data_IF_409528239494
#
_entry.id   IF_409528239494
#
_cell.length_a   1.000
_cell.length_b   1.000
_cell.length_c   1.000
_cell.angle_alpha   90.00
_cell.angle_beta   90.00
_cell.angle_gamma   90.00
#
_symmetry.space_group_name_H-M   'P 1'
#
loop_
_entity.id
_entity.type
_entity.pdbx_description
1 polymer ?
#
# COMPACT_ATOMS: atom_id res chain seq x y z
N UNK A 1 7.87 1.01 25.99
CA UNK A 1 8.87 0.99 24.77
C UNK A 1 8.68 2.31 23.91
N UNK A 2 10.10 3.03 24.07
CA UNK A 2 10.63 4.50 23.29
C UNK A 2 10.71 3.93 21.80
N UNK A 3 9.66 4.34 20.74
CA UNK A 3 9.81 3.81 19.38
C UNK A 3 10.65 4.53 19.18
N UNK A 4 12.07 4.59 19.22
CA UNK A 4 13.12 5.29 17.82
C UNK A 4 12.40 5.71 17.26
N UNK A 5 12.34 7.28 16.55
CA UNK A 5 12.09 7.45 15.45
C UNK A 5 12.92 7.48 14.41
N UNK A 6 12.78 6.56 13.41
CA UNK A 6 13.51 6.26 12.31
C UNK A 6 13.92 7.60 11.10
N UNK A 7 14.51 7.77 10.63
CA UNK A 7 14.81 8.99 9.50
C UNK A 7 14.10 8.87 8.52
N UNK A 8 13.55 7.53 7.45
CA UNK A 8 12.50 7.27 6.73
C UNK A 8 11.58 8.06 7.01
N UNK A 9 10.84 7.65 8.18
CA UNK A 9 9.68 8.42 8.57
C UNK A 9 9.42 10.23 8.52
N UNK A 10 10.90 10.61 9.40
CA UNK A 10 10.98 12.31 9.66
C UNK A 10 11.02 13.02 8.55
N UNK A 11 11.72 12.33 7.33
CA UNK A 11 12.20 12.87 6.20
C UNK A 11 10.61 13.38 5.12
N UNK A 12 10.14 12.39 5.20
CA UNK A 12 8.63 12.44 4.53
C UNK A 12 7.94 13.17 5.05
N UNK A 13 7.32 13.67 6.19
CA UNK A 13 7.19 14.09 7.01
C UNK A 13 7.53 15.84 7.27
N UNK A 14 8.61 15.78 7.14
CA UNK A 14 9.06 17.39 6.95
C UNK A 14 8.96 17.67 5.12
N UNK A 15 9.01 16.70 4.44
CA UNK A 15 8.72 17.42 2.70
C UNK A 15 7.37 17.84 2.81
N UNK A 16 6.56 16.87 3.36
CA UNK A 16 4.80 16.96 3.16
C UNK A 16 4.51 18.33 4.10
N UNK A 17 5.40 18.97 5.59
CA UNK A 17 5.00 19.86 5.89
C UNK A 17 5.60 21.06 5.13
N UNK A 18 6.80 21.32 4.72
CA UNK A 18 7.25 22.17 3.66
C UNK A 18 6.21 22.16 2.14
N UNK A 19 5.90 21.44 1.92
CA UNK A 19 4.78 21.72 0.72
C UNK A 19 3.58 22.24 0.52
N UNK A 20 3.12 21.78 2.18
CA UNK A 20 1.90 22.44 3.05
C UNK A 20 1.61 24.25 3.16
N UNK A 21 2.83 24.61 3.72
CA UNK A 21 3.54 25.80 3.78
C UNK A 21 3.69 26.80 2.92
N UNK A 22 4.65 25.98 1.99
CA UNK A 22 5.25 26.73 0.73
C UNK A 22 4.07 26.94 -0.35
N UNK A 23 3.58 26.14 -0.07
CA UNK A 23 2.21 26.00 -1.64
C UNK A 23 1.22 27.54 -0.85
N UNK A 24 0.40 27.82 0.22
CA UNK A 24 -0.26 28.11 0.88
C UNK A 24 0.49 30.25 0.63
N UNK A 25 1.60 29.82 1.40
CA UNK A 25 2.20 31.04 1.02
C UNK A 25 2.50 31.73 -0.12
N UNK A 26 3.05 30.42 -1.29
CA UNK A 26 3.07 30.90 -2.73
C UNK A 26 1.93 31.15 -3.43
N UNK A 27 1.23 30.87 -3.12
CA UNK A 27 -0.51 31.08 -3.85
C UNK A 27 -1.25 32.53 -3.22
N UNK A 28 -0.53 32.60 -1.94
CA UNK A 28 -1.07 34.16 -1.17
C UNK A 28 -0.25 34.89 -2.00
N UNK A 29 0.93 34.98 -1.91
CA UNK A 29 2.04 35.87 -2.84
C UNK A 29 1.25 36.52 -3.89
N UNK A 30 1.22 35.81 -4.92
CA UNK A 30 0.44 35.31 -6.03
C UNK A 30 -0.80 36.20 -6.59
N UNK A 31 -1.32 35.67 -5.44
CA UNK A 31 -3.32 37.13 -5.54
C UNK A 31 -2.94 38.09 -4.19
N UNK A 32 -1.64 38.41 -3.73
CA UNK A 32 -1.83 39.72 -3.17
C UNK A 32 -2.89 39.80 -1.77
N UNK A 33 -2.37 38.48 -1.60
CA UNK A 33 -3.64 38.96 -0.39
C UNK A 33 -3.28 39.77 1.05
N UNK A 34 -4.86 40.05 1.64
CA UNK A 34 -3.99 40.87 3.34
C UNK A 34 -3.28 39.73 4.22
N UNK A 35 -3.44 40.68 5.21
CA UNK A 35 -2.15 40.41 6.20
C UNK A 35 -3.38 39.40 6.91
N UNK A 36 -4.49 39.15 6.84
CA UNK A 36 -5.39 38.69 7.98
C UNK A 36 -6.08 37.20 7.23
N UNK A 37 -5.90 37.34 5.90
CA UNK A 37 -6.04 36.31 4.78
C UNK A 37 -4.84 35.10 5.23
N UNK A 38 -3.29 35.91 5.36
CA UNK A 38 -2.24 34.75 5.73
C UNK A 38 -2.46 34.83 6.76
N UNK A 39 -2.78 35.32 7.50
CA UNK A 39 -2.96 34.57 8.89
C UNK A 39 -4.08 33.44 9.12
N UNK A 40 -5.31 33.56 8.32
CA UNK A 40 -6.13 32.48 8.00
C UNK A 40 -5.40 31.17 7.44
N UNK A 41 -5.06 31.55 6.38
CA UNK A 41 -4.14 30.32 5.86
C UNK A 41 -3.19 29.62 6.79
N UNK A 42 -2.19 30.11 7.28
CA UNK A 42 -1.40 29.90 8.47
C UNK A 42 -2.37 28.84 9.28
N UNK A 43 -3.56 29.37 10.16
CA UNK A 43 -4.09 29.11 10.99
C UNK A 43 -4.45 27.42 10.57
N UNK A 44 -5.37 27.72 9.05
CA UNK A 44 -5.34 26.28 8.13
C UNK A 44 -4.27 24.94 7.72
N UNK A 45 -3.05 25.70 7.87
CA UNK A 45 -2.11 24.86 7.49
C UNK A 45 -1.63 23.72 8.51
N UNK A 46 -1.97 24.74 9.60
CA UNK A 46 -1.38 23.88 11.38
C UNK A 46 -2.26 23.10 11.40
N UNK A 47 -3.21 23.32 11.68
CA UNK A 47 -4.82 22.79 12.18
C UNK A 47 -4.61 21.37 10.97
N UNK A 48 -4.42 21.67 9.77
CA UNK A 48 -4.36 20.32 8.87
C UNK A 48 -2.86 19.40 8.73
N UNK A 49 -2.42 19.76 9.05
CA UNK A 49 -0.97 19.22 9.50
C UNK A 49 -1.29 18.66 10.36
N UNK A 50 -1.66 18.82 11.84
CA UNK A 50 -1.93 18.14 13.12
C UNK A 50 -2.65 16.98 12.92
N UNK A 51 -4.21 17.06 12.24
CA UNK A 51 -4.56 16.07 12.11
C UNK A 51 -4.28 15.39 10.88
N UNK A 52 -3.57 15.98 10.06
CA UNK A 52 -3.14 14.47 9.12
C UNK A 52 -2.18 13.82 9.38
N UNK A 53 -1.34 14.26 9.98
CA UNK A 53 0.14 13.55 10.89
C UNK A 53 -0.97 12.44 12.19
N UNK A 54 -1.63 12.83 12.45
CA UNK A 54 -2.34 12.10 13.69
C UNK A 54 -3.00 10.97 12.73
N UNK A 55 -3.85 11.39 11.96
CA UNK A 55 -4.03 9.92 10.76
C UNK A 55 -3.57 9.28 10.42
N UNK A 56 -2.31 9.60 9.96
CA UNK A 56 -1.29 9.09 9.30
C UNK A 56 -0.59 7.76 10.58
N UNK A 57 -0.55 8.59 11.52
CA UNK A 57 -0.23 7.70 12.99
C UNK A 57 -0.90 6.80 13.44
N UNK A 58 -2.39 7.36 13.53
CA UNK A 58 -3.53 6.06 13.84
C UNK A 58 -3.50 5.25 13.09
N UNK A 59 -3.15 5.18 11.91
CA UNK A 59 -3.56 4.27 10.39
C UNK A 59 -2.41 3.37 10.50
N UNK A 60 -1.08 4.09 11.13
CA UNK A 60 0.16 3.00 11.61
C UNK A 60 0.05 2.32 12.44
N UNK A 61 -0.71 2.72 13.82
CA UNK A 61 -0.43 2.18 15.02
C UNK A 61 -1.61 1.28 14.61
N UNK A 62 -2.61 1.38 14.09
CA UNK A 62 -3.66 0.27 13.95
C UNK A 62 -3.26 -0.67 12.66
N UNK A 63 -2.26 -0.87 12.50
CA UNK A 63 -2.03 -1.53 10.89
C UNK A 63 -2.72 -2.15 9.76
N UNK A 64 -3.25 -0.58 10.28
CA UNK A 64 -4.46 -0.33 8.57
C UNK A 64 -3.85 -0.24 7.25
N UNK A 65 -2.75 0.43 7.38
CA UNK A 65 -1.24 0.38 6.52
C UNK A 65 -0.80 -0.85 5.59
N UNK A 66 -0.82 -1.68 6.70
CA UNK A 66 -0.36 -3.42 6.22
C UNK A 66 -0.98 -3.94 5.37
N UNK A 67 -1.97 -3.73 4.69
CA UNK A 67 -3.07 -4.03 3.47
C UNK A 67 -3.05 -3.58 2.46
N UNK A 68 -2.32 -2.17 2.71
CA UNK A 68 -2.11 -1.39 1.41
C UNK A 68 -0.46 -0.73 1.08
N UNK A 69 0.01 -1.61 0.17
CA UNK A 69 1.40 -1.52 0.43
C UNK A 69 1.33 0.12 -0.57
N UNK A 70 0.76 0.48 -1.47
CA UNK A 70 0.69 1.90 -1.40
C UNK A 70 0.72 3.05 -0.55
N UNK A 71 0.42 2.61 0.85
CA UNK A 71 0.68 3.38 1.87
C UNK A 71 2.07 4.06 2.68
N UNK A 72 2.82 3.72 1.99
CA UNK A 72 4.30 4.00 2.80
C UNK A 72 4.55 5.99 2.45
N UNK A 73 5.27 6.09 4.15
CA UNK A 73 5.07 7.79 3.83
C UNK A 73 5.59 8.82 2.53
N UNK A 74 6.60 8.19 2.01
CA UNK A 74 7.06 8.08 0.76
C UNK A 74 6.62 8.38 -0.33
N UNK A 75 5.50 7.63 -0.58
CA UNK A 75 4.30 7.50 -1.52
C UNK A 75 3.16 8.62 -1.50
N UNK A 76 2.72 8.59 0.41
CA UNK A 76 1.78 9.76 -0.04
C UNK A 76 2.20 11.19 0.52
N UNK A 77 3.77 11.48 0.20
CA UNK A 77 4.52 12.59 -0.15
C UNK A 77 4.36 13.15 -1.35
N UNK A 78 4.58 11.76 -2.29
CA UNK A 78 5.05 11.67 -3.68
C UNK A 78 3.34 12.18 -4.17
N UNK A 79 2.05 11.65 -3.72
CA UNK A 79 0.87 11.89 -3.58
C UNK A 79 0.50 13.28 -3.43
N UNK A 80 0.83 13.75 -2.43
CA UNK A 80 0.66 15.16 -2.12
C UNK A 80 1.14 16.25 -3.22
N UNK A 81 2.11 15.97 -3.37
CA UNK A 81 3.23 16.81 -4.13
C UNK A 81 2.14 16.92 -5.69
N UNK A 82 1.87 16.19 -6.22
CA UNK A 82 1.47 15.53 -7.73
C UNK A 82 -0.18 16.29 -7.22
N UNK A 83 -0.41 15.96 -6.19
CA UNK A 83 -2.28 16.41 -5.90
C UNK A 83 -1.85 18.37 -5.72
N UNK A 84 -1.07 18.73 -4.91
CA UNK A 84 -0.55 20.15 -4.85
C UNK A 84 -0.91 20.89 -5.79
N UNK A 85 0.02 20.45 -7.14
CA UNK A 85 -0.01 20.75 -8.72
C UNK A 85 -1.27 20.97 -9.30
N UNK A 86 -2.34 20.12 -9.00
CA UNK A 86 -3.97 20.16 -9.35
C UNK A 86 -4.39 21.31 -8.38
N UNK A 87 -4.14 21.47 -7.59
CA UNK A 87 -4.83 22.85 -6.32
C UNK A 87 -4.48 24.13 -6.80
N UNK A 88 -2.98 24.23 -7.38
CA UNK A 88 -2.78 25.34 -7.93
C UNK A 88 -3.12 25.87 -9.31
N UNK A 89 -3.59 24.83 -9.85
CA UNK A 89 -4.33 24.62 -11.54
C UNK A 89 -5.74 25.58 -11.05
N UNK A 90 -6.12 24.64 -10.00
CA UNK A 90 -7.58 25.13 -9.56
C UNK A 90 -8.15 26.90 -9.12
N UNK A 91 -7.10 26.98 -8.64
CA UNK A 91 -6.64 28.51 -8.49
C UNK A 91 -6.65 29.66 -9.72
N UNK A 92 -6.71 28.69 -10.97
CA UNK A 92 -6.62 29.54 -12.12
C UNK A 92 -8.05 28.92 -12.82
N UNK A 93 -9.23 28.01 -12.27
CA UNK A 93 -9.86 27.43 -13.31
C UNK A 93 -11.26 28.35 -12.78
N UNK A 94 -12.21 28.83 -13.59
CA UNK A 94 -13.42 29.35 -13.01
C UNK A 94 -14.05 28.51 -12.37
N UNK A 95 -14.55 29.34 -11.44
CA UNK A 95 -16.03 28.32 -10.59
C UNK A 95 -16.48 27.27 -11.06
N UNK A 96 -16.93 26.46 -10.26
CA UNK A 96 -17.95 25.53 -10.76
C UNK A 96 -16.82 24.36 -11.92
N UNK A 97 -16.14 24.87 -12.07
CA UNK A 97 -15.00 23.77 -13.55
C UNK A 97 -13.73 23.34 -13.19
N UNK A 98 -13.45 23.79 -11.52
CA UNK A 98 -12.60 22.97 -11.15
C UNK A 98 -12.02 21.64 -10.86
N UNK A 99 -10.91 21.42 -11.40
CA UNK A 99 -11.15 19.76 -11.53
C UNK A 99 -10.38 18.95 -10.38
N UNK A 100 -11.67 19.32 -8.92
CA UNK A 100 -11.27 18.74 -7.63
C UNK A 100 -11.01 17.42 -7.75
N UNK A 101 -12.04 17.00 -8.35
CA UNK A 101 -11.85 15.32 -8.60
C UNK A 101 -10.99 14.67 -8.41
N UNK A 102 -9.88 15.24 -9.58
CA UNK A 102 -8.74 14.80 -9.60
C UNK A 102 -7.39 14.74 -8.60
N UNK A 103 -7.48 15.69 -7.37
CA UNK A 103 -7.47 15.78 -5.92
C UNK A 103 -6.79 14.59 -5.65
N UNK A 104 -8.80 14.48 -5.09
CA UNK A 104 -8.99 12.92 -4.58
C UNK A 104 -8.50 11.62 -5.39
N UNK A 105 -8.46 11.31 -6.44
CA UNK A 105 -8.43 10.32 -6.99
C UNK A 105 -6.60 10.12 -7.20
N UNK A 106 -5.64 11.07 -7.12
CA UNK A 106 -4.27 10.97 -6.86
C UNK A 106 -3.86 10.70 -5.83
N UNK A 107 -4.55 11.62 -4.56
CA UNK A 107 -4.57 10.89 -2.84
C UNK A 107 -4.96 9.82 -2.79
N UNK A 108 -6.18 9.17 -3.51
CA UNK A 108 -6.35 7.61 -3.22
C UNK A 108 -5.40 6.53 -3.70
N UNK A 109 -5.04 6.71 -4.88
CA UNK A 109 -3.99 6.32 -5.35
C UNK A 109 -2.58 6.19 -4.75
N UNK A 110 -2.31 7.39 -3.72
CA UNK A 110 -0.83 7.28 -3.12
C UNK A 110 -1.04 6.99 -1.68
N UNK A 111 -2.82 6.53 -1.07
CA UNK A 111 -3.14 6.91 0.63
C UNK A 111 -4.09 5.87 0.53
N UNK A 112 -4.73 6.86 1.07
CA UNK A 112 -5.97 5.54 1.90
C UNK A 112 -7.26 6.70 0.86
N UNK A 113 -8.35 6.76 1.55
CA UNK A 113 -9.60 6.88 1.26
C UNK A 113 -9.99 8.11 2.24
N UNK A 114 -9.76 8.14 3.66
CA UNK A 114 -9.79 9.15 4.38
C UNK A 114 -8.52 10.20 4.35
N UNK A 115 -7.47 9.65 4.24
CA UNK A 115 -6.17 11.06 4.27
C UNK A 115 -6.84 11.50 2.54
N UNK A 116 -7.22 11.45 2.01
CA UNK A 116 -7.18 11.65 0.47
C UNK A 116 -8.68 12.66 0.54
N UNK A 117 -9.40 12.47 1.35
CA UNK A 117 -10.93 12.98 1.82
C UNK A 117 -10.58 14.52 2.74
N UNK A 118 -9.36 14.17 3.73
CA UNK A 118 -9.09 15.33 4.52
C UNK A 118 -8.40 16.00 3.38
N UNK A 119 -7.46 15.79 2.12
CA UNK A 119 -6.26 16.82 1.64
C UNK A 119 -7.36 17.29 0.91
N UNK A 120 -8.40 16.66 0.48
CA UNK A 120 -8.98 17.47 -0.59
C UNK A 120 -9.91 18.29 0.18
N UNK A 121 -10.72 17.96 1.27
CA UNK A 121 -10.93 19.43 2.01
C UNK A 121 -10.42 20.47 2.20
N UNK A 122 -9.02 20.24 2.76
CA UNK A 122 -7.98 21.26 3.28
C UNK A 122 -7.57 21.98 1.47
N UNK A 123 -7.24 21.45 0.79
CA UNK A 123 -7.50 21.57 -1.31
C UNK A 123 -8.31 23.02 -1.43
N UNK A 124 -9.66 22.29 -1.02
CA UNK A 124 -11.31 23.08 -1.10
C UNK A 124 -10.62 24.10 -0.60
N UNK A 125 -10.63 24.37 1.04
CA UNK A 125 -10.94 25.43 1.33
C UNK A 125 -9.98 26.35 1.42
N UNK A 126 -8.27 26.09 1.28
CA UNK A 126 -7.20 26.66 0.71
C UNK A 126 -7.77 27.34 -0.41
N UNK A 127 -7.89 27.30 -1.56
CA UNK A 127 -8.43 27.50 -2.72
C UNK A 127 -9.33 28.99 -2.68
N UNK A 128 -10.13 28.23 -2.22
CA UNK A 128 -11.75 29.24 -1.13
C UNK A 128 -11.52 30.43 -0.63
N UNK A 129 -10.35 30.19 0.20
CA UNK A 129 -9.80 31.30 0.93
C UNK A 129 -9.05 32.61 -0.52
N UNK A 130 -8.29 31.99 -1.41
CA UNK A 130 -7.72 32.47 -2.21
C UNK A 130 -8.62 33.11 -3.09
N UNK A 131 -9.19 32.55 -3.79
CA UNK A 131 -10.32 32.93 -5.12
C UNK A 131 -11.90 33.40 -4.56
N UNK A 132 -11.88 33.88 -3.11
CA UNK A 132 -13.21 34.22 -2.28
C UNK A 132 -13.99 33.55 -3.03
N UNK A 133 -14.35 31.66 -3.10
CA UNK A 133 -15.28 30.97 -3.35
C UNK A 133 -16.60 31.56 -2.31
N UNK A 134 -17.73 31.00 -3.61
CA UNK A 134 -19.02 31.13 -3.25
C UNK A 134 -19.28 29.47 -2.45
N UNK A 135 -20.50 30.10 -1.18
CA UNK A 135 -20.77 29.18 -0.80
C UNK A 135 -21.65 27.68 -1.34
N UNK A 136 -22.35 27.90 -2.51
CA UNK A 136 -22.68 26.75 -3.18
C UNK A 136 -21.66 25.86 -3.90
N UNK A 137 -20.52 27.00 -4.50
CA UNK A 137 -19.16 26.15 -5.12
C UNK A 137 -18.66 25.25 -3.78
N UNK A 138 -18.85 25.54 -2.77
CA UNK A 138 -17.62 25.06 -1.27
C UNK A 138 -18.83 23.67 -1.39
N UNK A 139 -19.99 23.98 -1.32
CA UNK A 139 -20.51 22.41 -0.82
C UNK A 139 -20.52 21.48 -2.16
N UNK A 140 -20.49 21.89 -3.47
CA UNK A 140 -20.33 21.49 -4.73
C UNK A 140 -19.75 20.58 -4.73
N UNK A 141 -18.31 21.04 -4.50
CA UNK A 141 -16.82 20.83 -4.57
C UNK A 141 -16.76 19.70 -3.30
N UNK A 142 -17.30 20.01 -2.01
CA UNK A 142 -17.26 18.88 -0.54
C UNK A 142 -18.02 18.10 -1.10
N UNK A 143 -18.87 17.38 -1.50
CA UNK A 143 -19.86 16.90 -2.50
C UNK A 143 -18.78 15.78 -3.52
N UNK A 144 -18.56 16.56 -4.52
CA UNK A 144 -17.89 15.69 -5.37
C UNK A 144 -16.25 14.86 -4.61
N UNK A 145 -15.71 15.13 -3.80
CA UNK A 145 -14.78 14.82 -2.80
C UNK A 145 -15.38 13.34 -2.27
N UNK A 146 -16.51 13.62 -1.67
CA UNK A 146 -16.70 12.31 -0.66
C UNK A 146 -17.45 11.28 -1.83
N UNK A 147 -17.69 11.76 -2.69
CA UNK A 147 -18.34 11.00 -4.34
C UNK A 147 -16.95 9.88 -4.67
N UNK A 148 -15.99 10.69 -5.10
CA UNK A 148 -15.20 10.19 -5.69
C UNK A 148 -14.32 9.32 -4.86
N UNK A 149 -14.31 9.46 -3.94
CA UNK A 149 -13.25 9.03 -2.82
C UNK A 149 -14.21 7.42 -2.72
N UNK A 150 -15.29 7.58 -2.71
CA UNK A 150 -16.24 6.02 -2.90
C UNK A 150 -16.00 5.53 -3.70
N UNK A 151 -16.23 6.13 -4.98
CA UNK A 151 -16.13 5.58 -6.10
C UNK A 151 -14.69 5.45 -6.62
N UNK A 152 -13.65 5.56 -6.74
CA UNK A 152 -12.29 5.08 -6.32
C UNK A 152 -12.32 3.92 -6.06
N UNK A 153 -12.83 3.78 -4.81
CA UNK A 153 -12.66 2.38 -3.95
C UNK A 153 -12.87 1.19 -4.54
N UNK A 154 -13.60 1.45 -5.75
CA UNK A 154 -14.08 0.23 -6.16
C UNK A 154 -13.11 -0.01 -7.53
N UNK A 155 -12.33 0.85 -7.61
CA UNK A 155 -11.28 0.53 -8.72
C UNK A 155 -10.00 -0.70 -8.18
N UNK A 156 -10.60 -0.81 -7.04
CA UNK A 156 -9.46 -2.23 -6.52
C UNK A 156 -9.99 -3.59 -7.86
N UNK A 157 -11.12 -3.38 -7.90
CA UNK A 157 -11.78 -4.69 -9.38
C UNK A 157 -11.44 -4.08 -10.82
N UNK A 158 -10.45 -4.55 -11.67
CA UNK A 158 -10.46 -4.42 -12.93
C UNK A 158 -11.77 -4.24 -14.48
N UNK A 159 -12.29 -5.13 -13.82
CA UNK A 159 -13.83 -4.75 -14.58
C UNK A 159 -14.88 -4.22 -14.17
N UNK A 160 -14.29 -3.26 -13.42
CA UNK A 160 -15.55 -2.20 -12.67
C UNK A 160 -14.93 -0.25 -12.87
N UNK A 161 -13.62 -0.65 -13.77
CA UNK A 161 -12.65 0.47 -13.95
C UNK A 161 -14.06 1.28 -15.08
N UNK A 162 -14.70 0.76 -16.29
CA UNK A 162 -15.78 1.45 -17.01
C UNK A 162 -16.99 2.07 -16.31
N UNK A 163 -17.43 1.27 -15.52
CA UNK A 163 -18.50 1.64 -14.39
C UNK A 163 -18.02 2.63 -13.59
N UNK A 164 -16.82 2.86 -12.67
CA UNK A 164 -16.61 3.41 -11.74
C UNK A 164 -16.24 4.86 -12.62
N UNK A 165 -15.64 5.17 -14.03
CA UNK A 165 -15.63 6.25 -14.65
C UNK A 165 -17.10 6.97 -14.89
N UNK A 166 -17.63 5.93 -15.36
CA UNK A 166 -18.99 6.29 -15.69
C UNK A 166 -19.55 7.28 -14.98
N UNK A 167 -19.83 6.55 -13.32
CA UNK A 167 -19.83 7.23 -12.23
C UNK A 167 -19.30 8.42 -11.88
N UNK A 168 -18.02 8.75 -11.83
CA UNK A 168 -17.56 9.67 -11.83
C UNK A 168 -17.80 11.00 -12.55
N UNK A 169 -18.02 10.64 -13.91
CA UNK A 169 -18.54 11.54 -15.63
C UNK A 169 -19.72 12.17 -14.61
N UNK A 170 -20.88 11.25 -14.14
CA UNK A 170 -22.21 12.13 -14.07
C UNK A 170 -21.88 12.98 -12.23
N UNK A 171 -21.27 11.90 -11.48
CA UNK A 171 -21.14 12.98 -10.40
C UNK A 171 -20.66 14.27 -10.48
N UNK A 172 -19.43 14.32 -11.40
CA UNK A 172 -18.86 15.79 -11.42
C UNK A 172 -19.85 16.48 -11.80
N UNK A 173 -20.51 16.56 -13.63
CA UNK A 173 -21.56 17.16 -14.30
C UNK A 173 -22.69 17.13 -13.67
N UNK A 174 -23.27 16.30 -12.83
CA UNK A 174 -24.60 17.08 -12.31
C UNK A 174 -24.27 17.85 -11.53
N UNK A 175 -23.48 17.54 -10.02
CA UNK A 175 -23.56 18.36 -9.03
C UNK A 175 -22.71 19.93 -9.50
N UNK A 176 -22.18 19.68 -10.10
CA UNK A 176 -21.61 21.01 -10.07
C UNK A 176 -22.74 21.95 -11.15
N UNK A 177 -23.42 21.62 -11.73
CA UNK A 177 -24.63 21.78 -12.98
C UNK A 177 -25.96 22.70 -11.98
N UNK A 178 -26.04 21.50 -10.64
CA UNK A 178 -27.36 21.60 -10.00
C UNK A 178 -26.70 23.03 -8.98
N UNK A 179 -25.36 22.98 -8.30
CA UNK A 179 -25.24 24.02 -7.58
C UNK A 179 -24.94 25.18 -8.34
N UNK A 180 -24.50 24.87 -9.48
CA UNK A 180 -24.35 26.34 -10.59
C UNK A 180 -25.95 27.43 -11.35
N UNK A 181 -26.60 25.93 -11.19
CA UNK A 181 -28.23 26.99 -11.11
C UNK A 181 -28.86 27.55 -10.31
N UNK A 182 -28.32 26.67 -9.07
CA UNK A 182 -28.89 27.56 -7.52
C UNK A 182 -28.13 28.72 -7.41
N UNK A 183 -26.91 28.48 -7.97
CA UNK A 183 -26.45 30.38 -7.88
C UNK A 183 -27.18 31.64 -8.77
N UNK A 184 -27.23 31.07 -10.11
CA UNK A 184 -27.07 31.98 -11.35
C UNK A 184 -28.82 31.64 -11.63
N UNK A 185 -29.83 30.67 -11.56
CA UNK A 185 -30.58 30.82 -11.79
C UNK A 185 -31.01 30.22 -13.63
N UNK A 186 -30.03 30.10 -14.02
CA UNK A 186 -30.10 30.24 -15.62
C UNK A 186 -28.35 29.25 -15.95
N UNK A 187 -28.63 28.61 -16.68
CA UNK A 187 -27.31 27.48 -17.15
C UNK A 187 -27.16 27.99 -18.27
N UNK A 188 -25.99 28.67 -18.91
CA UNK A 188 -25.25 29.09 -20.36
C UNK A 188 -24.97 27.54 -20.99
N UNK A 189 -25.40 27.96 -22.35
CA UNK A 189 -24.79 26.54 -23.14
C UNK A 189 -22.98 26.55 -23.38
N UNK A 190 -22.67 27.94 -23.16
CA UNK A 190 -20.82 27.60 -22.77
C UNK A 190 -20.74 26.60 -21.91
N UNK A 191 -20.96 27.31 -20.19
CA UNK A 191 -20.69 26.65 -19.38
C UNK A 191 -21.33 24.98 -19.50
N UNK A 192 -22.52 24.42 -19.79
CA UNK A 192 -22.67 23.20 -19.60
C UNK A 192 -21.56 22.50 -20.90
N UNK A 193 -21.19 22.84 -22.47
CA UNK A 193 -20.39 21.93 -22.65
C UNK A 193 -18.80 22.13 -22.12
N UNK A 194 -18.65 22.74 -21.12
CA UNK A 194 -17.20 23.26 -20.52
C UNK A 194 -17.09 22.31 -19.61
N UNK A 195 -18.43 22.29 -18.77
CA UNK A 195 -18.99 21.07 -17.66
C UNK A 195 -18.34 19.48 -18.61
N UNK A 196 -19.23 19.19 -19.69
CA UNK A 196 -18.92 18.25 -20.07
C UNK A 196 -17.46 17.41 -20.35
N UNK A 197 -16.76 19.20 -20.94
CA UNK A 197 -15.27 18.81 -21.66
C UNK A 197 -14.44 18.71 -20.61
N UNK A 198 -14.35 19.23 -18.99
CA UNK A 198 -14.06 18.88 -17.92
C UNK A 198 -14.30 17.47 -17.40
N UNK A 199 -15.37 17.28 -16.96
CA UNK A 199 -15.91 15.97 -16.97
C UNK A 199 -15.40 14.66 -17.93
N UNK A 200 -15.11 14.63 -19.08
CA UNK A 200 -14.78 13.66 -19.94
C UNK A 200 -12.83 13.37 -19.65
N UNK A 201 -12.79 14.63 -19.60
CA UNK A 201 -11.17 15.13 -19.32
C UNK A 201 -10.80 14.55 -17.67
N UNK A 202 -11.20 14.95 -17.08
CA UNK A 202 -11.28 13.68 -15.56
C UNK A 202 -11.35 12.56 -15.78
N UNK A 203 -12.25 11.51 -16.12
CA UNK A 203 -12.39 10.56 -16.29
C UNK A 203 -11.38 9.47 -17.35
N UNK A 204 -11.02 10.47 -18.23
CA UNK A 204 -9.91 10.16 -19.39
C UNK A 204 -8.49 9.69 -18.42
N UNK A 205 -8.20 11.17 -17.64
CA UNK A 205 -7.30 11.08 -16.56
C UNK A 205 -6.91 9.95 -15.58
N UNK A 206 -8.25 9.71 -15.39
CA UNK A 206 -8.39 8.63 -14.20
C UNK A 206 -7.84 7.17 -14.63
N UNK A 207 -8.51 6.61 -15.99
CA UNK A 207 -7.80 5.80 -16.52
C UNK A 207 -6.90 4.95 -16.77
N UNK A 208 -6.18 6.45 -17.71
CA UNK A 208 -4.56 6.38 -17.88
C UNK A 208 -3.92 6.12 -16.45
N UNK A 209 -4.08 6.86 -15.85
CA UNK A 209 -3.03 7.46 -14.53
C UNK A 209 -3.45 5.96 -13.03
N UNK A 210 -4.68 5.48 -12.90
CA UNK A 210 -4.82 4.55 -12.47
C UNK A 210 -4.35 3.29 -12.44
N UNK A 211 -4.63 3.20 -14.04
CA UNK A 211 -3.83 1.37 -14.77
C UNK A 211 -2.77 1.53 -14.83
N UNK A 212 -1.59 2.91 -15.07
CA UNK A 212 -0.39 3.22 -14.88
C UNK A 212 0.31 3.20 -13.49
N UNK A 213 -0.19 3.58 -12.44
CA UNK A 213 0.20 3.31 -10.89
C UNK A 213 -0.52 2.51 -10.60
N UNK A 214 -1.63 1.56 -10.88
CA UNK A 214 -1.33 0.05 -9.98
C UNK A 214 0.09 -0.65 -10.83
N UNK A 215 -0.21 -0.54 -12.05
CA UNK A 215 0.94 -1.66 -12.79
C UNK A 215 2.70 -0.84 -12.03
N UNK A 216 3.01 0.27 -12.01
CA UNK A 216 4.16 0.14 -11.17
C UNK A 216 4.11 0.07 -9.48
N UNK A 217 2.93 0.17 -9.33
CA UNK A 217 3.49 0.03 -7.68
C UNK A 217 3.82 -1.99 -7.74
N UNK A 218 3.17 -2.50 -8.55
CA UNK A 218 3.00 -4.17 -8.53
C UNK A 218 4.61 -4.54 -8.72
N UNK A 219 5.00 -3.57 -9.84
CA UNK A 219 6.42 -3.79 -10.49
C UNK A 219 7.34 -3.21 -9.45
N UNK A 220 7.18 -2.08 -8.82
CA UNK A 220 8.44 -1.54 -7.33
C UNK A 220 8.30 -3.00 -6.47
N UNK A 221 7.22 -3.29 -6.22
CA UNK A 221 7.09 -4.57 -4.84
C UNK A 221 7.88 -5.46 -5.29
N UNK A 222 7.62 -6.34 -6.57
CA UNK A 222 8.47 -7.36 -6.91
C UNK A 222 10.39 -6.72 -7.38
N UNK A 223 10.60 -5.66 -7.53
CA UNK A 223 11.67 -4.81 -7.75
C UNK A 223 12.30 -5.11 -6.27
N UNK A 224 11.59 -4.66 -5.46
CA UNK A 224 12.61 -4.77 -4.04
C UNK A 224 12.56 -5.92 -3.39
N UNK A 225 11.64 -7.18 -3.94
CA UNK A 225 11.76 -8.37 -3.58
C UNK A 225 13.04 -8.76 -4.41
N UNK A 226 13.24 -9.11 -5.56
CA UNK A 226 14.61 -9.16 -6.32
C UNK A 226 15.80 -8.54 -5.73
N UNK A 227 15.81 -7.22 -5.22
CA UNK A 227 17.02 -6.26 -4.99
C UNK A 227 17.65 -6.90 -3.23
N UNK A 228 16.27 -7.43 -2.19
CA UNK A 228 16.37 -7.85 -1.32
C UNK A 228 17.46 -9.90 -1.26
N UNK A 229 16.69 -10.55 -2.04
CA UNK A 229 17.25 -11.30 -2.88
C UNK A 229 18.66 -12.00 -3.30
N UNK A 230 19.16 -10.75 -3.69
CA UNK A 230 20.30 -10.37 -4.31
C UNK A 230 21.42 -11.42 -3.13
N UNK A 231 22.38 -11.98 -3.75
CA UNK A 231 23.55 -12.83 -3.44
C UNK A 231 24.15 -11.73 -2.64
N UNK A 232 24.69 -10.28 -2.67
CA UNK A 232 25.40 -9.49 -2.39
C UNK A 232 24.99 -8.39 -1.45
N UNK A 233 23.39 -8.71 -1.69
CA UNK A 233 22.63 -8.22 -0.27
C UNK A 233 23.32 -8.34 1.03
N UNK A 234 23.68 -6.89 1.64
CA UNK A 234 24.40 -7.19 3.40
C UNK A 234 22.98 -7.84 4.11
N UNK A 235 21.91 -8.07 4.19
CA UNK A 235 21.29 -8.64 5.00
C UNK A 235 22.07 -10.31 5.05
N UNK A 236 21.93 -11.14 3.70
CA UNK A 236 22.40 -12.27 2.68
C UNK A 236 23.55 -12.24 3.72
N UNK A 237 24.74 -11.61 3.25
CA UNK A 237 26.17 -11.59 3.48
C UNK A 237 25.78 -11.69 5.13
N UNK A 238 25.43 -10.76 6.21
CA UNK A 238 25.79 -11.44 7.07
C UNK A 238 24.94 -12.53 7.65
N UNK A 239 24.16 -13.38 7.36
CA UNK A 239 23.21 -14.38 7.56
C UNK A 239 24.52 -15.51 7.42
N UNK A 240 25.31 -15.29 5.87
CA UNK A 240 25.81 -16.30 5.17
C UNK A 240 27.24 -16.43 6.32
N UNK A 241 27.92 -15.15 6.81
CA UNK A 241 29.09 -14.62 8.00
C UNK A 241 28.60 -15.51 9.26
N UNK A 242 27.18 -15.60 9.68
CA UNK A 242 27.00 -16.37 10.61
C UNK A 242 27.35 -17.22 10.72
N UNK A 243 25.84 -17.80 10.16
CA UNK A 243 25.93 -19.50 10.06
C UNK A 243 25.39 -20.19 8.23
N UNK A 244 26.88 -20.88 8.33
CA UNK A 244 26.72 -21.47 6.45
C UNK A 244 25.40 -22.37 6.28
N UNK A 245 25.26 -23.23 7.70
CA UNK A 245 23.86 -24.35 7.72
C UNK A 245 22.41 -23.20 7.87
N UNK A 246 22.00 -22.24 8.66
CA UNK A 246 21.00 -21.64 8.19
C UNK A 246 20.87 -20.46 7.13
N UNK A 247 22.28 -20.50 6.51
CA UNK A 247 21.93 -19.92 4.82
C UNK A 247 21.38 -20.97 3.81
N UNK A 248 22.07 -22.33 4.27
CA UNK A 248 21.31 -22.97 3.16
C UNK A 248 20.48 -23.35 3.33
N UNK A 249 19.73 -23.54 4.63
CA UNK A 249 18.43 -23.55 4.84
C UNK A 249 17.16 -22.74 4.17
N UNK A 250 17.97 -21.50 4.68
CA UNK A 250 16.95 -20.23 3.51
C UNK A 250 16.63 -20.15 2.43
N UNK A 251 18.07 -20.97 1.71
CA UNK A 251 18.03 -20.68 0.24
C UNK A 251 17.21 -22.00 -0.14
N UNK A 252 17.32 -23.29 0.75
CA UNK A 252 16.31 -24.33 0.19
C UNK A 252 15.17 -23.56 0.42
N UNK A 253 14.44 -23.35 1.88
CA UNK A 253 12.96 -22.66 1.63
C UNK A 253 12.77 -21.70 0.65
N UNK A 254 13.85 -21.22 0.44
CA UNK A 254 13.46 -20.03 -0.60
C UNK A 254 12.78 -20.42 -1.97
N UNK A 255 13.81 -21.76 -2.47
CA UNK A 255 13.29 -22.14 -3.87
C UNK A 255 12.54 -22.63 -3.25
N UNK A 256 11.82 -23.75 -2.73
CA UNK A 256 11.23 -24.31 -2.95
C UNK A 256 9.31 -23.86 -2.37
N UNK A 257 9.34 -22.83 -1.77
CA UNK A 257 8.50 -22.06 -1.42
C UNK A 257 8.01 -21.16 -2.94
N UNK A 258 9.24 -20.62 -3.45
CA UNK A 258 9.36 -20.07 -4.90
C UNK A 258 8.28 -21.55 -5.98
N UNK A 259 8.88 -22.20 -5.69
CA UNK A 259 8.42 -23.47 -6.76
C UNK A 259 6.78 -24.12 -6.24
N UNK A 260 6.61 -24.16 -5.26
CA UNK A 260 5.47 -24.19 -4.94
C UNK A 260 4.21 -22.81 -5.10
N UNK A 261 4.76 -21.87 -4.83
CA UNK A 261 3.61 -21.08 -5.42
C UNK A 261 3.50 -20.47 -6.53
N UNK A 262 4.51 -21.06 -7.17
CA UNK A 262 4.06 -21.46 -8.88
C UNK A 262 3.35 -22.11 -9.74
N UNK A 263 3.09 -22.96 -8.64
CA UNK A 263 2.19 -24.11 -8.63
C UNK A 263 0.28 -23.95 -8.38
N UNK A 264 0.36 -23.13 -7.27
CA UNK A 264 -0.72 -22.87 -6.96
C UNK A 264 -1.52 -21.03 -7.26
N UNK A 265 -0.45 -20.91 -7.85
CA UNK A 265 -0.83 -19.17 -8.72
C UNK A 265 -0.28 -18.40 -7.55
N UNK A 266 0.41 -18.23 -6.53
CA UNK A 266 0.80 -17.53 -5.48
C UNK A 266 1.56 -16.53 -5.95
N UNK A 267 2.05 -15.38 -4.82
CA UNK A 267 3.32 -14.73 -5.24
C UNK A 267 4.36 -15.41 -5.44
N UNK A 268 5.01 -15.90 -6.35
CA UNK A 268 6.39 -16.47 -6.49
C UNK A 268 7.35 -15.46 -5.74
N UNK A 269 7.83 -14.15 -5.86
CA UNK A 269 8.80 -13.73 -5.91
C UNK A 269 8.57 -13.02 -4.44
N UNK A 270 7.25 -12.84 -3.30
CA UNK A 270 7.27 -12.83 -2.40
C UNK A 270 7.27 -14.21 -1.25
N UNK A 271 6.82 -15.52 -1.87
CA UNK A 271 7.40 -16.43 -1.47
C UNK A 271 9.04 -16.86 -1.49
N UNK A 272 9.23 -16.57 -1.99
CA UNK A 272 10.85 -16.96 -2.34
C UNK A 272 11.62 -15.89 -1.32
N UNK A 273 10.80 -14.45 -1.55
CA UNK A 273 12.15 -14.07 -0.57
C UNK A 273 11.36 -13.92 0.85
N UNK A 274 9.88 -14.23 1.33
CA UNK A 274 9.81 -13.97 2.67
C UNK A 274 10.30 -15.61 3.06
N UNK A 275 10.28 -16.56 2.56
CA UNK A 275 10.88 -17.57 2.46
C UNK A 275 12.22 -17.93 3.28
N UNK A 276 13.16 -17.18 2.28
CA UNK A 276 14.34 -16.74 2.43
C UNK A 276 14.92 -16.25 4.15
N UNK A 277 13.78 -14.82 4.40
CA UNK A 277 14.20 -14.64 5.67
C UNK A 277 13.43 -14.88 6.59
N UNK A 278 12.00 -15.96 6.36
CA UNK A 278 11.59 -16.39 7.29
C UNK A 278 12.05 -17.00 9.07
N UNK A 279 13.42 -17.37 8.66
CA UNK A 279 13.69 -17.46 10.39
C UNK A 279 15.14 -16.25 10.60
N UNK A 280 14.97 -15.36 10.17
CA UNK A 280 15.61 -14.13 10.41
C UNK A 280 15.53 -13.57 12.03
N UNK A 281 14.38 -14.47 12.93
CA UNK A 281 14.69 -14.12 14.25
C UNK A 281 15.65 -15.13 14.84
N UNK A 282 16.29 -16.22 14.22
CA UNK A 282 17.23 -16.93 14.78
C UNK A 282 18.53 -16.49 14.35
N UNK A 283 18.85 -15.54 13.48
CA UNK A 283 20.18 -15.21 13.16
C UNK A 283 20.83 -14.10 13.79
N UNK A 284 20.85 -14.15 15.12
CA UNK A 284 21.44 -13.22 16.16
C UNK A 284 21.50 -13.92 17.23
N UNK A 285 22.51 -14.03 17.99
CA UNK A 285 22.86 -13.88 19.64
C UNK A 285 21.86 -14.44 20.73
N UNK A 286 20.98 -13.31 20.59
CA UNK A 286 19.86 -12.87 21.47
C UNK A 286 18.72 -13.25 20.47
N UNK A 287 18.46 -14.80 20.30
CA UNK A 287 17.14 -14.92 19.42
C UNK A 287 15.74 -14.02 19.78
N UNK A 288 14.43 -14.14 18.86
CA UNK A 288 13.63 -13.44 19.12
C UNK A 288 12.61 -12.64 18.18
N UNK A 289 11.48 -12.90 17.90
CA UNK A 289 10.45 -12.18 16.71
C UNK A 289 10.94 -10.84 17.16
N UNK A 290 10.48 -10.28 18.06
CA UNK A 290 10.48 -8.89 18.03
C UNK A 290 11.25 -7.91 17.61
N UNK A 291 13.09 -8.87 17.68
CA UNK A 291 14.08 -8.41 17.36
C UNK A 291 14.59 -8.33 16.03
N UNK A 292 13.79 -9.51 15.27
CA UNK A 292 13.81 -9.29 13.77
C UNK A 292 13.57 -8.38 13.25
N UNK A 293 12.10 -8.19 13.45
CA UNK A 293 10.72 -7.18 12.94
C UNK A 293 11.68 -6.10 13.35
N UNK A 294 12.20 -5.89 13.92
CA UNK A 294 13.66 -4.28 14.36
C UNK A 294 14.37 -4.42 13.60
N UNK A 295 15.00 -5.20 12.95
CA UNK A 295 16.22 -5.23 12.09
C UNK A 295 15.40 -5.38 10.68
N UNK A 296 14.52 -6.00 10.48
CA UNK A 296 14.15 -6.08 8.91
C UNK A 296 13.24 -4.57 8.89
N UNK A 297 12.65 -3.99 9.86
CA UNK A 297 12.16 -2.44 9.65
C UNK A 297 13.22 -1.70 9.35
N UNK A 298 14.44 -1.68 9.98
CA UNK A 298 15.98 -0.66 10.08
C UNK A 298 15.93 -1.05 8.49
N UNK A 299 16.07 -1.83 8.27
CA UNK A 299 16.69 -2.42 6.80
C UNK A 299 15.71 -1.81 5.58
N UNK A 300 14.87 -1.68 5.70
CA UNK A 300 14.02 -1.22 5.34
C UNK A 300 12.85 -2.03 4.55
N UNK A 301 12.69 -3.68 5.04
CA UNK A 301 12.38 -4.50 4.13
C UNK A 301 10.90 -4.45 3.95
N UNK A 302 10.28 -4.87 2.59
CA UNK A 302 8.72 -4.84 2.16
C UNK A 302 7.85 -5.26 3.61
N UNK A 303 6.52 -4.56 3.84
CA UNK A 303 5.89 -4.94 4.75
C UNK A 303 5.19 -6.40 5.00
N UNK A 304 4.85 -7.14 3.95
CA UNK A 304 4.39 -8.78 3.89
C UNK A 304 5.40 -9.34 4.25
N UNK A 305 6.98 -8.86 3.84
CA UNK A 305 8.01 -9.64 4.40
C UNK A 305 7.94 -9.90 5.80
N UNK A 306 7.50 -8.30 6.41
CA UNK A 306 7.97 -8.27 7.90
C UNK A 306 6.65 -8.97 8.59
N UNK A 307 5.57 -8.94 7.97
CA UNK A 307 4.49 -9.35 8.73
C UNK A 307 4.84 -11.04 8.63
N UNK A 308 5.36 -11.71 7.27
CA UNK A 308 5.69 -12.99 7.43
C UNK A 308 6.33 -13.25 8.50
N UNK A 309 6.92 -13.03 8.55
CA UNK A 309 8.19 -13.21 9.07
C UNK A 309 8.13 -12.59 10.82
N UNK A 310 7.02 -12.24 11.30
CA UNK A 310 6.33 -11.87 12.38
C UNK A 310 4.97 -12.88 12.96
N UNK A 311 5.01 -13.43 11.66
CA UNK A 311 4.24 -14.76 12.05
C UNK A 311 5.07 -16.37 11.76
N UNK A 312 6.06 -16.29 12.33
CA UNK A 312 7.08 -17.34 12.18
C UNK A 312 6.65 -18.64 13.35
N UNK A 313 6.40 -19.73 12.85
CA UNK A 313 5.74 -20.96 13.59
C UNK A 313 4.71 -20.78 14.19
N UNK A 314 3.34 -19.29 14.37
CA UNK A 314 2.58 -18.74 14.44
C UNK A 314 2.67 -18.73 16.22
N UNK A 315 3.93 -18.63 16.47
CA UNK A 315 3.77 -18.50 18.29
C UNK A 315 3.51 -16.99 18.47
N UNK A 316 3.37 -15.60 18.12
CA UNK A 316 3.08 -15.12 17.95
C UNK A 316 1.16 -14.65 17.63
N UNK A 317 1.58 -14.82 16.21
CA UNK A 317 0.36 -14.45 15.14
C UNK A 317 0.22 -15.37 14.50
N UNK A 318 -0.98 -16.11 14.14
CA UNK A 318 -1.07 -16.98 12.86
C UNK A 318 -0.59 -16.53 11.71
N UNK A 319 -0.69 -17.34 10.27
CA UNK A 319 -0.50 -17.22 9.32
C UNK A 319 -1.48 -16.29 8.89
N UNK A 320 -1.58 -15.28 8.18
CA UNK A 320 -2.63 -14.30 8.01
C UNK A 320 -3.03 -14.22 6.81
N UNK A 321 -1.86 -15.09 5.69
CA UNK A 321 -1.87 -15.22 3.89
C UNK A 321 -1.88 -16.34 3.77
N UNK A 322 -2.14 -16.71 2.62
CA UNK A 322 -2.06 -18.00 1.68
C UNK A 322 -0.12 -18.41 1.57
N UNK A 323 0.12 -16.53 1.02
CA UNK A 323 2.08 -16.94 0.96
C UNK A 323 2.16 -17.43 2.58
N UNK A 324 2.20 -16.77 3.88
CA UNK A 324 2.58 -17.13 4.77
C UNK A 324 2.49 -18.62 5.07
N UNK A 325 1.22 -19.42 5.13
CA UNK A 325 0.52 -20.38 4.98
C UNK A 325 1.41 -21.27 4.34
N UNK A 326 2.33 -21.24 3.10
CA UNK A 326 3.05 -21.94 2.41
C UNK A 326 4.30 -21.65 2.55
N UNK A 327 4.87 -20.86 3.31
CA UNK A 327 6.30 -20.67 3.64
C UNK A 327 6.58 -21.32 5.07
N UNK A 328 5.45 -21.48 6.13
CA UNK A 328 5.59 -22.13 7.19
C UNK A 328 5.70 -23.70 6.91
N UNK A 329 4.67 -23.83 5.85
CA UNK A 329 4.48 -25.65 5.26
C UNK A 329 5.88 -26.23 5.02
N UNK A 330 6.34 -24.82 3.89
CA UNK A 330 7.77 -25.42 3.61
C UNK A 330 9.36 -25.43 4.05
N UNK A 331 9.29 -24.57 5.52
CA UNK A 331 9.79 -24.16 6.07
C UNK A 331 10.20 -25.65 7.29
N UNK A 332 9.11 -26.34 8.23
CA UNK A 332 8.63 -27.25 8.44
C UNK A 332 8.91 -28.29 7.94
N UNK A 333 8.57 -28.42 6.35
CA UNK A 333 9.36 -29.65 6.10
C UNK A 333 10.93 -29.68 5.63
N UNK A 334 10.78 -28.82 5.36
CA UNK A 334 12.53 -28.61 5.17
C UNK A 334 13.52 -28.99 6.46
N UNK A 335 13.26 -28.47 7.42
CA UNK A 335 13.72 -28.31 9.48
C UNK A 335 13.29 -29.68 9.69
N UNK A 336 12.25 -30.14 9.33
CA UNK A 336 12.33 -32.21 9.33
C UNK A 336 13.50 -32.93 8.83
N UNK A 337 13.03 -32.85 7.17
CA UNK A 337 14.03 -33.13 6.19
C UNK A 337 15.60 -33.55 6.47
N UNK A 338 16.28 -31.92 7.05
CA UNK A 338 17.54 -31.73 8.12
C UNK A 338 17.57 -32.62 8.91
N UNK A 339 16.77 -32.77 9.90
CA UNK A 339 16.88 -33.36 11.18
C UNK A 339 17.43 -34.93 10.51
N UNK A 340 16.18 -35.50 9.73
CA UNK A 340 16.09 -36.62 8.98
C UNK A 340 17.43 -37.01 8.07
N UNK A 341 17.73 -36.26 7.14
CA UNK A 341 19.11 -36.69 6.70
C UNK A 341 20.55 -36.63 7.50
N UNK A 342 20.63 -36.19 8.58
CA UNK A 342 21.50 -36.68 9.51
C UNK A 342 21.06 -38.46 10.04
N UNK A 343 20.21 -39.18 9.84
CA UNK A 343 20.03 -40.17 10.16
C UNK A 343 19.96 -41.29 8.44
N UNK A 344 20.41 -41.98 8.80
CA UNK A 344 20.76 -42.79 7.32
C UNK A 344 19.51 -43.49 6.42
N UNK A 345 19.16 -43.14 4.82
CA UNK A 345 18.30 -43.06 3.87
C UNK A 345 17.32 -44.07 3.71
N UNK A 346 16.05 -44.05 3.93
CA UNK A 346 15.09 -44.76 2.83
C UNK A 346 14.07 -43.93 1.69
N UNK A 347 14.08 -44.12 0.35
CA UNK A 347 13.34 -43.03 -0.21
C UNK A 347 11.74 -43.09 0.14
N UNK A 348 11.50 -44.17 0.88
CA UNK A 348 9.90 -44.63 1.30
C UNK A 348 9.70 -43.71 2.47
N UNK A 349 10.66 -43.55 3.18
CA UNK A 349 10.36 -42.91 4.36
C UNK A 349 10.45 -41.23 4.57
N UNK A 350 11.09 -40.47 3.03
CA UNK A 350 10.51 -39.72 2.18
C UNK A 350 8.51 -39.42 1.98
N UNK A 351 8.09 -39.97 1.13
CA UNK A 351 7.14 -39.46 0.83
C UNK A 351 6.50 -39.85 2.03
N UNK A 352 6.06 -40.64 3.03
CA UNK A 352 5.64 -40.94 4.49
C UNK A 352 5.68 -40.06 5.30
N UNK A 353 7.08 -39.03 4.96
CA UNK A 353 7.56 -38.20 6.14
C UNK A 353 6.81 -36.82 5.96
N UNK A 354 6.15 -36.81 4.16
CA UNK A 354 5.99 -35.33 3.70
C UNK A 354 4.63 -35.49 3.93
N UNK A 355 4.13 -36.57 3.91
CA UNK A 355 2.59 -37.15 3.99
C UNK A 355 2.19 -36.49 5.92
N UNK A 356 3.56 -37.26 6.67
CA UNK A 356 3.12 -37.16 8.08
C UNK A 356 2.92 -35.44 8.56
N UNK A 357 4.32 -35.28 7.92
CA UNK A 357 4.61 -33.43 8.50
C UNK A 357 3.24 -32.82 8.05
N UNK A 358 2.86 -33.23 6.56
CA UNK A 358 1.86 -32.03 6.03
C UNK A 358 0.21 -32.45 6.79
N UNK A 359 0.03 -33.53 7.14
CA UNK A 359 -1.04 -34.01 8.01
C UNK A 359 -1.15 -33.28 9.73
N UNK A 360 0.01 -33.55 10.07
CA UNK A 360 0.23 -32.95 11.16
C UNK A 360 -0.25 -31.31 11.33
N UNK A 361 0.60 -30.89 10.31
CA UNK A 361 0.02 -29.50 9.82
C UNK A 361 -1.24 -28.97 9.69
N UNK A 362 -2.00 -29.65 8.92
CA UNK A 362 -3.58 -29.86 8.64
C UNK A 362 -4.13 -30.04 9.98
N UNK A 363 -3.67 -30.18 10.80
CA UNK A 363 -4.61 -30.37 12.21
C UNK A 363 -4.24 -29.55 13.50
N UNK A 364 -2.99 -28.98 12.83
CA UNK A 364 -2.39 -27.66 13.95
C UNK A 364 -3.78 -26.22 13.23
N UNK A 365 -4.48 -26.27 13.85
CA UNK A 365 -5.43 -24.84 13.58
C UNK A 365 -4.63 -23.55 13.15
N UNK A 366 -3.62 -23.76 12.54
CA UNK A 366 -2.68 -22.46 12.39
C UNK A 366 -2.98 -21.69 10.60
N UNK A 367 -3.58 -22.75 10.00
CA UNK A 367 -3.79 -22.52 8.53
C UNK A 367 -5.18 -21.89 8.24
N UNK A 368 -6.09 -21.96 9.68
CA UNK A 368 -7.59 -21.18 9.49
C UNK A 368 -7.73 -19.58 9.55
N UNK A 369 -6.91 -19.24 9.82
CA UNK A 369 -7.08 -17.38 9.47
C UNK A 369 -5.96 -17.48 8.05
N UNK A 370 -5.56 -18.17 7.19
CA UNK A 370 -4.48 -17.77 6.44
C UNK A 370 -5.66 -17.49 4.72
N UNK A 371 -6.41 -17.78 4.90
CA UNK A 371 -7.57 -18.14 3.46
C UNK A 371 -7.14 -19.10 2.50
N UNK A 372 -6.12 -19.83 2.57
CA UNK A 372 -5.48 -20.80 2.08
C UNK A 372 -7.16 -22.01 1.98
N UNK A 373 -7.32 -22.36 0.62
CA UNK A 373 -8.62 -23.44 0.46
C UNK A 373 -7.56 -24.83 0.51
N UNK A 374 -8.46 -25.49 1.05
CA UNK A 374 -8.20 -27.25 1.21
C UNK A 374 -7.59 -27.62 0.00
N UNK A 375 -8.44 -27.11 -1.20
CA UNK A 375 -7.88 -27.28 -2.72
C UNK A 375 -6.61 -27.12 -2.60
N UNK A 376 -5.91 -25.99 -2.32
CA UNK A 376 -4.85 -25.28 -2.55
C UNK A 376 -3.38 -26.04 -1.96
N UNK A 377 -4.44 -26.24 -0.63
CA UNK A 377 -3.22 -27.22 0.25
C UNK A 377 -2.92 -28.55 -0.73
N UNK A 378 -3.84 -29.30 -1.01
CA UNK A 378 -3.41 -31.01 -1.61
C UNK A 378 -2.92 -30.33 -2.66
N UNK A 379 -2.91 -29.50 -3.66
CA UNK A 379 -1.93 -29.11 -4.74
C UNK A 379 -0.55 -29.37 -4.28
N UNK A 380 -0.24 -28.28 -3.26
CA UNK A 380 0.73 -27.93 -2.99
C UNK A 380 1.63 -29.27 -2.13
N UNK A 381 1.08 -29.94 -1.60
CA UNK A 381 1.53 -31.33 -1.11
C UNK A 381 1.55 -32.30 -2.19
N UNK A 382 0.66 -32.72 -2.75
CA UNK A 382 0.81 -33.16 -4.32
C UNK A 382 2.11 -33.12 -5.09
N UNK A 383 2.40 -31.48 -5.28
CA UNK A 383 3.61 -31.14 -5.80
C UNK A 383 4.83 -31.77 -4.63
N UNK A 384 4.78 -31.09 -3.58
CA UNK A 384 6.14 -31.65 -3.17
C UNK A 384 6.58 -32.96 -3.05
N UNK A 385 5.14 -34.15 -2.97
CA UNK A 385 5.60 -35.40 -2.63
C UNK A 385 6.00 -35.68 -4.57
N UNK A 386 5.80 -35.01 -5.40
CA UNK A 386 5.96 -35.41 -6.63
C UNK A 386 7.39 -35.18 -7.45
N UNK A 387 7.19 -33.59 -7.18
CA UNK A 387 8.14 -33.11 -8.02
C UNK A 387 8.92 -32.49 -7.02
N UNK A 388 8.92 -32.24 -6.09
CA UNK A 388 9.58 -30.78 -5.24
C UNK A 388 10.65 -30.87 -4.44
N UNK A 389 10.93 -32.08 -4.62
CA UNK A 389 12.78 -32.41 -4.25
C UNK A 389 13.40 -32.94 -4.91
N UNK A 390 12.82 -33.39 -6.18
CA UNK A 390 14.18 -34.08 -7.28
C UNK A 390 14.83 -33.04 -7.62
N UNK A 391 16.11 -32.50 -7.22
CA UNK A 391 17.16 -31.58 -7.44
C UNK A 391 17.17 -30.98 -9.16
#
# INVERSE_FOLDING_TARGET
>A
MEEKVTPYRVIPMVIMFIIIFSSSLTLGFYRSLTVHEYLLLLILDVVFWGLFIYELEYKRTHRQIHNNTQCSFINVSIGMCISTIVTVICCFVPDFIKPIMLIVVIMCAFSTDVLAIIYGIYSIVLVSIINNSSKEEIVAAVLIIIFTAIVVNSFANANDYVWSCLTMFFVNCMINTLFFFEKNNTVSKNYFISIIAISTLNCLFTLVFYKKVYHNTISEEKNKYEEILDENYHAILSVKAFSPEEYNHAVKVSDLSYRCAKKVGFDTTLCATAGFYYRMCKWNDNQGIDKAIQKAKYECFPEKVINIISEYNGEKKLPSSKESALINMTDTLIDKMEHIKNVKENSLDFEMLIYQTLNDFSITNKLDASGMSVHQFLLVRDYLVKEGIKK
#
